data_IF_079681568789
#
_entry.id   IF_079681568789
#
_cell.length_a   1.000
_cell.length_b   1.000
_cell.length_c   1.000
_cell.angle_alpha   90.00
_cell.angle_beta   90.00
_cell.angle_gamma   90.00
#
_symmetry.space_group_name_H-M   'P 1'
#
loop_
_entity.id
_entity.type
_entity.pdbx_description
1 polymer ?
#
# COMPACT_ATOMS: atom_id res chain seq x y z
N UNK A 1 5.04 13.83 -12.51
CA UNK A 1 3.83 15.18 -11.64
C UNK A 1 4.84 15.15 -10.67
N UNK A 2 5.02 15.83 -9.69
CA UNK A 2 5.41 15.90 -8.54
C UNK A 2 4.00 15.49 -7.51
N UNK A 3 4.62 14.39 -6.25
CA UNK A 3 3.53 14.03 -4.93
C UNK A 3 2.55 15.25 -4.72
N UNK A 4 2.01 14.96 -4.42
CA UNK A 4 0.71 15.95 -3.60
C UNK A 4 1.58 16.08 -2.03
N UNK A 5 1.52 17.29 -1.81
CA UNK A 5 1.93 17.31 -0.56
C UNK A 5 0.85 16.59 0.84
N UNK A 6 -0.24 16.42 0.09
CA UNK A 6 -1.38 16.17 1.15
C UNK A 6 -2.31 15.31 0.48
N UNK A 7 -2.52 14.21 1.39
CA UNK A 7 -3.82 13.31 0.82
C UNK A 7 -5.14 12.72 1.36
N UNK A 8 -5.98 12.55 0.75
CA UNK A 8 -7.03 11.86 1.88
C UNK A 8 -7.62 10.67 1.56
N UNK A 9 -7.66 9.56 3.10
CA UNK A 9 -8.61 8.28 2.91
C UNK A 9 -9.61 8.40 3.29
N UNK A 10 -10.52 7.99 2.50
CA UNK A 10 -12.28 7.80 2.84
C UNK A 10 -12.28 7.00 3.49
N UNK A 11 -12.78 6.37 5.00
CA UNK A 11 -12.85 5.01 5.37
C UNK A 11 -14.11 5.14 6.44
N UNK A 12 -14.21 4.34 7.01
CA UNK A 12 -15.56 3.14 8.16
C UNK A 12 -15.06 4.22 9.15
N UNK A 13 -15.94 3.91 10.00
CA UNK A 13 -15.60 4.62 11.84
C UNK A 13 -15.27 3.18 12.47
N UNK A 14 -15.66 1.78 11.69
CA UNK A 14 -14.77 0.58 12.36
C UNK A 14 -12.97 0.59 11.83
N UNK A 15 -12.55 0.91 10.46
CA UNK A 15 -11.39 1.16 9.96
C UNK A 15 -10.61 2.35 10.22
N UNK A 16 -11.00 3.33 11.04
CA UNK A 16 -10.90 4.12 11.42
C UNK A 16 -10.46 3.83 13.42
N UNK A 17 -11.36 3.11 13.76
CA UNK A 17 -10.88 2.67 15.48
C UNK A 17 -9.54 2.04 14.92
N UNK A 18 -9.90 0.88 14.26
CA UNK A 18 -8.52 0.46 13.72
C UNK A 18 -6.92 1.16 13.76
N UNK A 19 -6.93 2.02 13.15
CA UNK A 19 -6.01 3.11 11.90
C UNK A 19 -5.42 3.81 13.82
N UNK A 20 -6.40 4.28 14.48
CA UNK A 20 -6.43 4.95 15.54
C UNK A 20 -5.66 4.08 16.89
N UNK A 21 -6.20 3.04 17.07
CA UNK A 21 -5.49 2.07 17.95
C UNK A 21 -4.03 1.42 17.60
N UNK A 22 -4.06 0.97 16.82
CA UNK A 22 -3.06 -0.05 15.71
C UNK A 22 -1.80 1.21 15.44
N UNK A 23 -1.97 2.81 15.41
CA UNK A 23 -1.22 3.16 14.67
C UNK A 23 -0.58 3.08 13.62
N UNK A 24 -1.28 2.31 12.59
CA UNK A 24 -1.25 1.97 11.58
C UNK A 24 -1.89 2.20 10.27
N UNK A 25 -1.24 2.43 8.75
CA UNK A 25 -2.27 2.07 7.39
C UNK A 25 -2.08 0.50 6.75
N UNK A 26 -3.65 0.28 6.74
CA UNK A 26 -3.38 -1.16 5.86
C UNK A 26 -3.18 -0.90 4.65
N UNK A 27 -2.30 -1.98 3.76
CA UNK A 27 -2.04 -2.32 2.56
C UNK A 27 -2.72 -3.64 2.38
N UNK A 28 -3.46 -3.56 1.54
CA UNK A 28 -4.58 -4.60 1.47
C UNK A 28 -4.02 -4.81 -0.08
N UNK A 29 -4.06 -6.47 -0.59
CA UNK A 29 -3.64 -7.12 -1.70
C UNK A 29 -4.60 -6.61 -2.66
N UNK A 30 -4.22 -6.38 -4.01
CA UNK A 30 -4.99 -5.83 -4.74
C UNK A 30 -6.00 -6.61 -5.20
N UNK A 31 -6.04 -8.00 -5.12
CA UNK A 31 -7.17 -8.74 -5.09
C UNK A 31 -8.21 -8.63 -4.35
N UNK A 32 -7.47 -7.79 -3.67
CA UNK A 32 -9.17 -7.49 -2.38
C UNK A 32 -9.39 -5.90 -2.30
N UNK A 33 -9.06 -5.22 -3.48
CA UNK A 33 -9.65 -4.01 -3.58
C UNK A 33 -11.01 -3.79 -4.34
N UNK A 34 -11.35 -2.71 -5.19
CA UNK A 34 -12.78 -2.47 -5.40
C UNK A 34 -13.06 -2.69 -6.86
N UNK A 35 -12.31 -2.50 -7.53
CA UNK A 35 -11.86 -3.21 -8.94
C UNK A 35 -11.14 -4.57 -9.48
N UNK A 36 -11.67 -5.50 -9.45
CA UNK A 36 -11.36 -6.48 -9.87
C UNK A 36 -10.42 -6.92 -10.56
N UNK A 37 -10.24 -6.15 -11.92
CA UNK A 37 -9.40 -6.20 -13.04
C UNK A 37 -8.05 -5.59 -12.68
N UNK A 38 -7.64 -5.25 -11.56
CA UNK A 38 -6.79 -3.95 -11.53
C UNK A 38 -5.18 -5.35 -11.10
N UNK A 39 -5.89 -6.75 -10.49
CA UNK A 39 -5.04 -7.72 -10.51
C UNK A 39 -4.32 -8.63 -11.47
N UNK A 40 -5.56 -8.55 -12.61
CA UNK A 40 -5.59 -9.08 -13.62
C UNK A 40 -4.24 -9.14 -14.93
N UNK A 41 -3.40 -9.78 -15.26
CA UNK A 41 -2.83 -9.65 -16.37
C UNK A 41 -2.93 -10.11 -17.55
N UNK A 42 -2.78 -10.03 -19.03
CA UNK A 42 -2.89 -10.83 -20.13
C UNK A 42 -2.43 -12.04 -20.34
N UNK A 43 -1.31 -12.41 -19.23
CA UNK A 43 -0.80 -13.92 -19.21
C UNK A 43 -0.47 -14.43 -17.98
N UNK A 44 -1.35 -13.74 -16.59
CA UNK A 44 -0.87 -14.20 -15.58
C UNK A 44 -2.30 -13.91 -14.57
N UNK A 45 -2.94 -14.95 -13.60
CA UNK A 45 -3.81 -14.63 -12.97
C UNK A 45 -3.13 -14.27 -11.34
N UNK A 46 -1.99 -14.92 -11.64
CA UNK A 46 -0.91 -14.86 -9.63
C UNK A 46 -0.96 -13.64 -9.36
N UNK A 47 -0.31 -13.00 -10.12
CA UNK A 47 1.02 -12.01 -10.02
C UNK A 47 0.32 -11.01 -9.45
N UNK A 48 -1.19 -10.19 -9.21
CA UNK A 48 -1.93 -8.99 -8.83
C UNK A 48 -1.56 -9.50 -7.44
N UNK A 49 -1.54 -10.85 -6.54
CA UNK A 49 -1.77 -11.16 -5.25
C UNK A 49 -0.28 -10.66 -5.04
N UNK A 50 0.44 -10.29 -5.37
CA UNK A 50 1.98 -9.91 -5.03
C UNK A 50 2.14 -8.07 -5.01
N UNK A 51 0.78 -7.84 -5.16
CA UNK A 51 0.77 -5.94 -4.75
C UNK A 51 -0.25 -6.16 -4.01
N UNK A 52 0.77 -5.22 -2.99
CA UNK A 52 -0.55 -4.73 -1.34
C UNK A 52 -0.68 -3.06 -1.98
N UNK A 53 -1.69 -2.48 -2.04
CA UNK A 53 -1.66 -1.60 -2.03
C UNK A 53 -2.31 -0.56 -0.71
N UNK A 54 -2.41 0.79 -0.85
CA UNK A 54 -3.42 1.84 0.47
C UNK A 54 -3.61 2.98 -0.65
N UNK A 55 -5.17 3.00 -0.84
CA UNK A 55 -5.52 3.97 -1.86
C UNK A 55 -5.85 5.17 -1.00
N UNK A 56 -5.31 5.99 -1.99
CA UNK A 56 -5.95 7.75 -1.19
C UNK A 56 -6.52 8.38 -2.33
N UNK A 57 -7.16 9.71 -1.85
CA UNK A 57 -6.95 11.11 -3.41
C UNK A 57 -6.61 12.20 -3.24
N UNK A 58 -5.89 12.49 -3.98
CA UNK A 58 -5.71 13.78 -4.28
C UNK A 58 -6.26 15.22 -4.33
N UNK A 59 -7.62 14.67 -4.35
CA UNK A 59 -8.85 15.29 -4.40
C UNK A 59 -8.85 16.74 -2.86
N UNK A 60 -9.33 17.95 -3.22
CA UNK A 60 -9.06 18.67 -1.19
C UNK A 60 -10.78 18.58 -1.42
N UNK A 61 -11.24 18.81 -2.65
CA UNK A 61 -12.67 18.83 -2.56
C UNK A 61 -13.42 16.95 -2.66
N UNK A 62 -14.27 17.13 -1.55
CA UNK A 62 -14.97 15.64 -0.67
C UNK A 62 -15.63 15.69 -2.59
N UNK A 63 -15.88 13.96 -2.28
CA UNK A 63 -16.45 13.38 -3.31
C UNK A 63 -17.76 12.77 -2.89
N UNK A 64 -19.07 12.80 -3.18
CA UNK A 64 -20.56 12.51 -2.96
C UNK A 64 -20.13 10.58 -2.93
N UNK A 65 -19.65 10.30 -4.62
CA UNK A 65 -19.37 8.59 -4.75
C UNK A 65 -18.25 8.03 -4.22
N UNK A 66 -17.14 8.90 -3.16
CA UNK A 66 -16.39 8.64 -2.06
C UNK A 66 -16.87 8.39 -0.97
N UNK A 67 -17.69 9.21 -0.27
CA UNK A 67 -18.55 8.69 0.95
C UNK A 67 -19.61 8.04 1.02
N UNK A 68 -19.97 7.40 -0.27
CA UNK A 68 -21.14 6.50 -0.53
C UNK A 68 -20.66 5.07 -0.64
N UNK A 69 -19.74 4.73 -1.10
CA UNK A 69 -19.45 3.63 -1.85
C UNK A 69 -17.85 2.60 -0.87
N UNK A 70 -16.97 4.14 -0.08
CA UNK A 70 -16.19 3.73 0.42
C UNK A 70 -16.24 3.53 2.27
N UNK A 71 -16.55 4.96 2.08
CA UNK A 71 -16.47 5.69 3.75
C UNK A 71 -18.05 5.16 4.66
N UNK A 72 -19.46 5.44 4.08
CA UNK A 72 -20.84 5.79 4.81
C UNK A 72 -20.96 6.62 4.64
N UNK A 73 -22.00 7.45 4.14
CA UNK A 73 -22.40 8.67 4.05
C UNK A 73 -22.70 8.82 5.72
N UNK A 74 -23.23 7.98 6.70
CA UNK A 74 -23.81 7.87 7.74
C UNK A 74 -22.53 7.51 9.21
N UNK A 75 -21.74 7.33 8.32
CA UNK A 75 -20.76 6.48 9.62
C UNK A 75 -19.29 6.40 9.06
N UNK A 76 -19.19 7.38 8.26
CA UNK A 76 -17.46 7.17 7.50
C UNK A 76 -16.95 8.42 7.86
N UNK A 77 -15.63 8.72 8.05
CA UNK A 77 -14.81 10.08 7.82
C UNK A 77 -13.70 9.66 6.79
N UNK A 78 -12.91 10.85 6.88
CA UNK A 78 -12.05 11.49 5.51
C UNK A 78 -11.10 11.84 6.57
N UNK A 79 -10.00 11.13 6.24
CA UNK A 79 -8.16 11.36 6.67
C UNK A 79 -7.70 12.07 5.84
N UNK A 80 -7.21 13.03 6.33
CA UNK A 80 -6.14 14.00 5.37
C UNK A 80 -4.98 13.92 6.20
N UNK A 81 -3.86 13.47 5.74
CA UNK A 81 -2.75 13.36 5.98
C UNK A 81 -1.69 13.58 5.23
N UNK A 82 -0.67 14.01 5.72
CA UNK A 82 0.88 14.41 4.74
C UNK A 82 1.40 13.28 3.56
N UNK A 83 1.99 13.61 2.36
CA UNK A 83 1.88 12.36 1.68
C UNK A 83 3.39 11.63 2.60
N UNK A 84 3.66 10.27 2.05
CA UNK A 84 4.42 9.53 3.32
C UNK A 84 4.17 9.82 4.73
N UNK A 85 3.55 9.35 5.18
CA UNK A 85 2.90 9.53 6.49
C UNK A 85 3.37 8.21 7.35
N UNK A 86 3.91 7.44 6.85
CA UNK A 86 4.98 6.08 7.25
C UNK A 86 6.14 6.83 8.38
N UNK A 87 6.16 5.45 9.21
CA UNK A 87 7.99 5.56 9.93
C UNK A 87 8.76 5.21 8.83
N UNK A 88 9.91 5.60 9.03
CA UNK A 88 11.17 5.44 8.38
C UNK A 88 11.99 4.73 9.18
N UNK A 89 12.77 3.51 8.47
CA UNK A 89 13.48 2.58 9.07
C UNK A 89 14.58 2.92 8.90
N UNK A 90 16.10 2.08 9.62
CA UNK A 90 16.98 1.87 9.80
C UNK A 90 17.52 0.54 9.10
N UNK A 91 18.60 0.09 8.59
CA UNK A 91 19.08 -1.08 9.24
C UNK A 91 20.42 -1.19 9.68
N UNK A 92 20.68 -1.99 10.48
CA UNK A 92 22.27 -2.08 11.20
C UNK A 92 23.12 -2.92 10.40
N UNK A 93 24.29 -2.35 10.89
CA UNK A 93 25.35 -3.03 10.32
C UNK A 93 25.51 -4.67 9.80
N UNK A 94 25.41 -5.15 11.25
CA UNK A 94 25.31 -6.70 11.72
C UNK A 94 24.03 -7.36 10.20
N UNK A 95 23.18 -6.60 9.57
CA UNK A 95 22.05 -7.10 9.21
C UNK A 95 22.28 -6.66 7.68
N UNK A 96 23.51 -5.63 7.22
CA UNK A 96 23.77 -5.16 6.00
C UNK A 96 24.63 -6.37 5.54
N UNK A 97 25.70 -6.67 6.69
CA UNK A 97 26.68 -8.19 6.67
C UNK A 97 25.94 -9.44 6.56
N UNK A 98 24.69 -9.82 6.71
CA UNK A 98 24.28 -10.75 6.61
C UNK A 98 23.37 -10.74 5.28
N UNK A 99 23.25 -9.56 4.36
CA UNK A 99 22.75 -9.57 3.45
C UNK A 99 24.10 -9.47 1.95
N UNK A 100 25.16 -9.15 1.44
CA UNK A 100 26.10 -9.17 1.02
C UNK A 100 27.77 -8.09 1.51
N UNK A 101 28.25 -8.74 1.15
CA UNK A 101 30.03 -7.59 1.48
C UNK A 101 29.23 -6.25 0.73
N UNK A 102 28.79 -6.54 -0.43
CA UNK A 102 28.17 -5.04 -1.14
C UNK A 102 27.73 -4.40 -1.07
N UNK A 103 26.30 -5.15 -0.04
CA UNK A 103 25.15 -4.14 0.45
C UNK A 103 26.13 -3.25 1.85
N UNK A 104 27.10 -3.46 2.33
CA UNK A 104 28.02 -3.13 3.43
C UNK A 104 29.00 -1.87 2.62
N UNK A 105 29.14 -1.74 1.76
CA UNK A 105 29.80 -1.04 0.94
C UNK A 105 29.05 0.37 0.37
N UNK A 106 27.57 -0.21 0.04
CA UNK A 106 27.21 1.08 -0.93
C UNK A 106 26.59 1.66 0.92
N UNK A 107 26.93 1.62 2.49
CA UNK A 107 26.32 2.19 4.01
C UNK A 107 27.53 2.72 4.07
N UNK A 108 28.12 3.89 3.43
CA UNK A 108 29.15 4.65 4.05
C UNK A 108 28.94 5.26 5.73
N UNK A 109 29.03 4.55 7.11
CA UNK A 109 28.56 5.11 8.22
C UNK A 109 28.22 4.81 8.82
N UNK A 110 27.75 2.70 8.39
CA UNK A 110 27.78 2.07 9.64
C UNK A 110 26.20 1.49 10.02
N UNK A 111 25.28 2.39 9.09
CA UNK A 111 23.98 2.14 9.52
C UNK A 111 23.47 2.87 7.75
N UNK A 112 21.91 2.04 7.36
CA UNK A 112 21.37 2.32 6.22
C UNK A 112 19.96 3.43 6.85
N UNK A 113 19.76 4.33 6.70
CA UNK A 113 18.52 4.99 6.81
C UNK A 113 17.77 5.61 5.87
N UNK A 114 16.28 5.76 6.09
CA UNK A 114 15.06 6.20 5.04
C UNK A 114 14.08 5.21 4.02
N UNK A 115 14.46 3.77 4.93
CA UNK A 115 13.47 2.81 4.20
C UNK A 115 12.33 2.83 4.60
N UNK A 116 11.42 2.75 3.51
CA UNK A 116 9.67 2.37 3.66
C UNK A 116 9.56 1.04 5.11
N UNK A 117 10.74 0.35 4.85
CA UNK A 117 10.03 -1.13 5.45
C UNK A 117 11.21 -1.78 6.25
N UNK A 118 10.56 -1.92 7.84
CA UNK A 118 11.87 -2.61 8.56
C UNK A 118 12.53 -4.22 8.29
N UNK A 119 13.72 -3.65 7.46
CA UNK A 119 13.85 -4.88 6.76
C UNK A 119 14.47 -6.29 7.42
N UNK A 120 14.13 -6.21 8.85
CA UNK A 120 15.01 -6.95 9.48
C UNK A 120 13.54 -8.05 9.91
N UNK A 121 12.02 -7.26 9.59
CA UNK A 121 10.96 -8.30 9.59
C UNK A 121 10.52 -8.75 9.19
N UNK A 122 11.40 -9.36 7.80
CA UNK A 122 11.41 -10.00 6.71
C UNK A 122 12.10 -11.51 6.90
N UNK A 123 13.23 -11.61 7.61
CA UNK A 123 13.96 -12.36 7.75
C UNK A 123 13.80 -14.08 8.32
N UNK A 124 12.98 -14.12 9.23
CA UNK A 124 11.66 -15.52 8.98
C UNK A 124 10.93 -15.80 8.55
N UNK A 125 10.42 -14.72 6.96
CA UNK A 125 9.53 -15.24 6.42
C UNK A 125 9.81 -15.41 5.22
N UNK A 126 9.19 -16.44 4.28
CA UNK A 126 9.10 -16.88 2.93
C UNK A 126 8.60 -15.90 2.14
N UNK A 127 8.71 -14.75 1.93
CA UNK A 127 8.18 -13.35 1.15
C UNK A 127 9.20 -12.25 1.54
N UNK A 128 9.54 -10.85 1.24
CA UNK A 128 9.47 -9.75 1.44
C UNK A 128 9.37 -9.37 0.45
N UNK A 129 9.59 -7.73 1.00
CA UNK A 129 9.12 -6.82 -0.55
C UNK A 129 9.94 -6.06 -1.16
N UNK A 130 9.63 -5.31 -2.52
CA UNK A 130 11.01 -5.21 -3.27
C UNK A 130 11.16 -3.85 -2.40
N UNK A 131 10.04 -3.02 -1.72
CA UNK A 131 10.53 -1.29 -0.96
C UNK A 131 11.23 -2.05 0.17
N UNK A 132 11.76 -3.34 0.64
CA UNK A 132 13.11 -3.36 1.86
C UNK A 132 13.70 -2.41 0.59
N UNK A 133 14.10 -2.28 -0.15
CA UNK A 133 15.63 -1.76 -0.80
C UNK A 133 15.08 -0.18 -0.61
N UNK A 134 16.45 0.15 -1.04
CA UNK A 134 16.16 1.81 -1.66
C UNK A 134 15.90 2.38 -2.60
N UNK A 135 15.63 3.34 -2.27
CA UNK A 135 15.23 4.96 -3.49
C UNK A 135 13.82 3.76 -4.23
N UNK A 136 12.73 3.42 -3.76
CA UNK A 136 11.72 2.87 -4.62
C UNK A 136 11.03 4.06 -4.09
N UNK A 137 10.46 4.37 -5.11
CA UNK A 137 9.16 5.09 -4.90
C UNK A 137 7.93 3.95 -4.49
N UNK A 138 7.12 4.48 -3.90
CA UNK A 138 5.72 3.70 -3.28
C UNK A 138 4.43 4.25 -3.67
N UNK A 139 4.50 5.50 -3.86
CA UNK A 139 3.51 6.85 -4.21
C UNK A 139 3.30 6.79 -5.69
N UNK A 140 1.72 6.13 -5.63
CA UNK A 140 1.52 6.23 -7.67
C UNK A 140 0.33 6.70 -7.73
N UNK A 141 0.55 7.86 -8.77
CA UNK A 141 -0.32 8.10 -9.32
C UNK A 141 -1.45 7.16 -9.91
N UNK A 142 -2.80 7.00 -9.89
CA UNK A 142 -3.30 6.35 -10.93
C UNK A 142 -3.83 6.70 -12.21
N UNK A 143 -3.64 5.99 -13.13
CA UNK A 143 -3.63 6.11 -14.69
C UNK A 143 -4.92 5.35 -15.27
N UNK A 144 -5.63 6.67 -15.86
CA UNK A 144 -7.37 6.00 -15.96
C UNK A 144 -7.29 6.30 -17.61
N UNK A 145 -7.44 4.39 -18.19
CA UNK A 145 -7.81 4.29 -19.39
C UNK A 145 -8.46 3.72 -19.45
N UNK A 146 -9.03 3.40 -20.59
CA UNK A 146 -9.71 2.04 -21.75
C UNK A 146 -9.14 1.31 -22.71
N UNK A 147 -7.43 1.80 -23.13
CA UNK A 147 -6.62 0.24 -23.65
C UNK A 147 -6.22 -0.12 -22.89
N UNK A 148 -7.07 -1.40 -23.47
CA UNK A 148 -7.03 -3.01 -23.16
C UNK A 148 -5.46 -3.35 -22.60
N UNK A 149 -4.77 -2.71 -23.52
CA UNK A 149 -3.32 -3.17 -23.38
C UNK A 149 -2.81 -2.92 -21.86
N UNK A 150 -3.23 -1.78 -21.44
CA UNK A 150 -2.08 -1.28 -20.13
C UNK A 150 -3.35 -1.35 -19.24
N UNK A 151 -4.61 -1.81 -19.37
CA UNK A 151 -5.31 -2.50 -18.54
C UNK A 151 -5.23 -3.77 -17.60
N UNK A 152 -4.75 -5.01 -18.66
CA UNK A 152 -4.47 -5.89 -19.03
C UNK A 152 -2.96 -6.38 -19.69
N UNK A 153 -2.04 -5.68 -19.28
CA UNK A 153 -0.77 -5.73 -19.59
C UNK A 153 -0.14 -7.30 -19.63
N UNK A 154 0.96 -7.36 -20.30
CA UNK A 154 1.75 -8.74 -20.56
C UNK A 154 2.99 -8.42 -19.94
N UNK A 155 3.13 -9.15 -18.68
CA UNK A 155 3.94 -8.86 -17.86
C UNK A 155 5.20 -9.98 -17.54
N UNK A 156 4.83 -11.30 -18.19
CA UNK A 156 5.87 -12.42 -18.26
C UNK A 156 6.87 -12.11 -19.12
N UNK A 157 7.95 -12.09 -18.94
CA UNK A 157 9.01 -11.90 -20.25
C UNK A 157 9.92 -13.50 -19.97
N UNK A 158 9.86 -14.90 -21.17
CA UNK A 158 10.68 -15.54 -21.72
C UNK A 158 11.69 -15.26 -22.48
N UNK A 159 12.78 -15.19 -21.63
CA UNK A 159 14.44 -15.22 -22.71
C UNK A 159 14.97 -16.16 -23.42
N UNK A 160 15.23 -16.44 -24.62
CA UNK A 160 15.82 -17.70 -25.51
C UNK A 160 16.91 -18.70 -24.44
N UNK A 161 17.32 -18.14 -23.66
CA UNK A 161 17.85 -18.80 -22.63
C UNK A 161 17.39 -19.42 -21.81
N UNK A 162 15.74 -19.33 -21.85
CA UNK A 162 15.13 -20.32 -20.41
C UNK A 162 14.53 -19.11 -19.59
N UNK A 163 15.74 -18.03 -19.16
CA UNK A 163 15.00 -16.98 -18.32
C UNK A 163 13.80 -16.82 -18.24
N UNK A 164 13.05 -16.22 -16.75
CA UNK A 164 11.77 -15.58 -16.89
C UNK A 164 12.19 -14.20 -16.38
N UNK A 165 11.37 -13.22 -15.89
CA UNK A 165 11.20 -12.00 -15.88
C UNK A 165 10.08 -11.66 -15.63
N UNK A 166 9.11 -11.36 -14.20
CA UNK A 166 8.19 -10.54 -14.23
C UNK A 166 7.78 -9.19 -14.06
N UNK A 167 7.06 -8.55 -14.97
CA UNK A 167 7.63 -6.94 -14.73
C UNK A 167 6.36 -6.81 -14.05
N UNK A 168 6.55 -6.54 -12.42
CA UNK A 168 5.34 -5.88 -11.48
C UNK A 168 4.88 -4.82 -10.99
N UNK A 169 5.53 -3.92 -11.77
CA UNK A 169 5.47 -2.48 -12.00
C UNK A 169 4.46 -1.69 -12.58
N UNK A 170 4.05 -2.95 -13.60
CA UNK A 170 2.21 -2.48 -14.66
C UNK A 170 1.69 -2.95 -14.06
N UNK A 171 1.48 -3.65 -12.73
CA UNK A 171 0.36 -3.87 -12.08
C UNK A 171 -0.23 -2.95 -11.09
N UNK A 172 -1.82 -3.08 -10.94
CA UNK A 172 -1.89 -1.97 -10.07
C UNK A 172 -1.83 -0.22 -10.06
N UNK A 173 -1.31 0.38 -11.55
CA UNK A 173 -1.55 1.48 -11.78
C UNK A 173 -2.37 1.90 -12.40
N UNK A 174 -2.87 1.32 -13.23
CA UNK A 174 -3.90 1.48 -14.31
C UNK A 174 -5.34 1.30 -13.76
N UNK A 175 -6.20 2.23 -13.91
CA UNK A 175 -7.84 2.04 -13.45
C UNK A 175 -8.81 2.52 -15.13
N UNK A 176 -10.23 1.44 -15.18
CA UNK A 176 -10.74 1.76 -16.20
C UNK A 176 -10.92 3.71 -15.85
N UNK A 177 -11.70 4.25 -17.20
CA UNK A 177 -12.23 5.31 -16.90
C UNK A 177 -13.89 5.99 -16.03
N UNK A 178 -13.94 4.24 -16.05
CA UNK A 178 -15.21 4.67 -15.01
C UNK A 178 -14.95 5.29 -13.79
N UNK A 179 -13.35 4.73 -12.93
CA UNK A 179 -13.37 5.06 -11.90
C UNK A 179 -12.94 6.08 -11.39
N UNK A 180 -12.94 7.19 -13.14
CA UNK A 180 -11.80 8.20 -12.65
C UNK A 180 -12.22 9.44 -11.62
N UNK A 181 -13.75 9.03 -11.13
CA UNK A 181 -13.67 10.00 -10.26
C UNK A 181 -13.03 9.82 -8.61
N UNK A 182 -12.39 9.28 -8.48
CA UNK A 182 -11.58 9.01 -7.49
C UNK A 182 -10.32 9.30 -7.21
N UNK A 183 -9.70 10.20 -8.26
CA UNK A 183 -8.19 10.77 -8.39
C UNK A 183 -7.49 10.30 -7.44
N UNK A 184 -7.64 9.29 -7.53
CA UNK A 184 -6.52 7.85 -7.24
C UNK A 184 -5.20 8.13 -7.10
N UNK A 185 -4.62 8.84 -5.78
CA UNK A 185 -2.80 8.17 -5.78
C UNK A 185 -3.09 6.86 -5.16
N UNK A 186 -2.06 6.06 -4.88
CA UNK A 186 -1.47 5.12 -4.18
C UNK A 186 -0.48 4.56 -3.57
N UNK A 187 -0.22 3.90 -2.37
CA UNK A 187 1.31 3.57 -1.76
C UNK A 187 0.73 1.92 -2.64
N UNK A 188 2.09 1.51 -2.89
CA UNK A 188 1.84 0.48 -3.25
C UNK A 188 3.31 -0.64 -2.65
N UNK A 189 3.40 -1.81 -2.30
CA UNK A 189 4.50 -2.84 -2.14
C UNK A 189 4.21 -4.05 -2.56
N UNK A 190 5.49 -4.44 -3.24
CA UNK A 190 5.78 -5.39 -4.25
C UNK A 190 6.26 -6.26 -3.61
N UNK A 191 5.35 -7.26 -3.20
CA UNK A 191 5.65 -8.39 -2.35
C UNK A 191 6.63 -9.51 -3.50
N UNK A 192 8.00 -10.43 -2.86
CA UNK A 192 8.23 -10.96 -3.59
C UNK A 192 8.87 -12.37 -2.56
N UNK A 193 8.17 -13.84 -3.66
CA UNK A 193 7.27 -14.96 -2.96
C UNK A 193 8.72 -15.80 -2.39
N UNK A 194 9.47 -15.38 -2.05
CA UNK A 194 11.13 -16.12 -1.58
C UNK A 194 11.30 -15.28 -0.47
N UNK A 195 12.04 -16.09 0.40
CA UNK A 195 12.20 -15.20 1.88
C UNK A 195 13.83 -14.79 1.61
N UNK A 196 14.17 -13.80 2.03
CA UNK A 196 15.49 -12.65 2.23
C UNK A 196 16.60 -14.02 2.37
N UNK A 197 16.47 -15.07 3.37
CA UNK A 197 17.70 -16.27 3.50
C UNK A 197 18.14 -17.12 2.27
N UNK A 198 16.53 -17.33 1.70
CA UNK A 198 16.46 -18.06 0.55
C UNK A 198 17.41 -18.02 -0.77
N UNK A 199 17.15 -16.21 -1.08
CA UNK A 199 18.41 -15.51 -2.26
C UNK A 199 19.29 -15.36 -1.56
N UNK A 200 20.12 -15.18 -0.38
CA UNK A 200 21.12 -14.80 0.06
C UNK A 200 21.89 -16.03 -0.13
N UNK A 201 21.67 -17.55 0.54
CA UNK A 201 22.00 -18.96 0.64
C UNK A 201 21.58 -19.65 -0.82
N UNK A 202 21.01 -19.33 -2.25
CA UNK A 202 20.73 -19.71 -3.21
C UNK A 202 19.96 -20.82 -3.08
N UNK A 203 18.62 -20.88 -2.69
CA UNK A 203 17.65 -22.27 -2.23
C UNK A 203 17.33 -22.53 -3.14
N UNK A 204 17.61 -23.43 -4.23
CA UNK A 204 17.30 -24.00 -5.32
C UNK A 204 15.44 -24.26 -5.58
N UNK A 205 14.79 -25.01 -3.82
CA UNK A 205 13.81 -25.55 -4.28
C UNK A 205 12.59 -24.05 -3.95
N UNK A 206 13.54 -22.76 -3.46
CA UNK A 206 12.44 -21.56 -3.44
C UNK A 206 12.71 -21.09 -4.75
N UNK A 207 13.95 -20.86 -5.54
CA UNK A 207 13.50 -20.31 -6.22
C UNK A 207 12.53 -21.18 -7.69
N UNK A 208 13.00 -22.28 -7.36
CA UNK A 208 11.94 -23.23 -8.44
C UNK A 208 10.04 -22.76 -7.55
N UNK A 209 9.69 -22.41 -6.62
CA UNK A 209 8.98 -22.19 -6.11
C UNK A 209 8.47 -20.87 -6.60
N UNK A 210 9.09 -19.97 -6.78
CA UNK A 210 9.16 -18.87 -7.36
C UNK A 210 8.84 -18.28 -8.01
N UNK A 211 9.29 -19.36 -9.29
CA UNK A 211 9.05 -19.84 -10.87
C UNK A 211 7.33 -20.63 -11.45
N UNK A 212 7.42 -20.94 -10.28
CA UNK A 212 5.98 -21.93 -10.15
C UNK A 212 5.33 -21.02 -9.72
N UNK A 213 5.64 -19.56 -9.05
CA UNK A 213 4.20 -18.06 -8.73
C UNK A 213 4.13 -17.58 -10.09
N UNK A 214 5.34 -17.64 -10.82
CA UNK A 214 5.34 -16.87 -11.51
C UNK A 214 5.00 -17.35 -13.32
N UNK A 215 4.43 -18.68 -13.16
CA UNK A 215 3.88 -19.21 -14.08
C UNK A 215 2.64 -19.67 -13.47
N UNK A 216 2.56 -19.57 -13.11
CA UNK A 216 0.46 -19.74 -12.28
C UNK A 216 0.20 -21.20 -12.09
N UNK A 217 1.79 -21.94 -11.96
CA UNK A 217 0.85 -23.34 -10.97
C UNK A 217 0.81 -23.38 -9.63
N UNK A 218 1.26 -22.30 -8.79
CA UNK A 218 0.90 -22.05 -7.65
C UNK A 218 0.28 -21.05 -7.10
N UNK A 219 -0.14 -20.88 -5.52
CA UNK A 219 -0.38 -19.65 -4.82
C UNK A 219 1.25 -18.66 -4.49
N UNK A 220 1.15 -17.66 -4.55
CA UNK A 220 2.78 -16.65 -4.30
C UNK A 220 2.59 -17.13 -2.41
N UNK A 221 1.55 -16.97 -1.64
CA UNK A 221 1.65 -17.18 -0.74
C UNK A 221 1.71 -15.97 0.69
N UNK A 222 1.60 -15.10 -0.36
CA UNK A 222 1.75 -13.29 0.13
C UNK A 222 0.45 -13.54 1.04
N UNK A 223 0.84 -12.71 2.14
CA UNK A 223 -0.86 -12.28 2.94
C UNK A 223 -1.83 -11.55 2.93
N UNK A 224 -2.96 -11.57 2.90
CA UNK A 224 -3.95 -10.68 2.45
C UNK A 224 -4.09 -9.03 2.56
N UNK A 225 -2.95 -9.09 3.61
CA UNK A 225 -2.80 -7.41 3.84
C UNK A 225 -1.11 -7.15 4.55
N UNK A 226 -0.81 -5.62 4.41
CA UNK A 226 0.40 -5.88 5.53
C UNK A 226 -0.01 -4.16 6.21
N UNK A 227 0.14 -4.46 7.15
CA UNK A 227 -0.23 -3.06 7.91
C UNK A 227 1.13 -2.25 8.45
N UNK A 228 1.03 -0.72 7.96
CA UNK A 228 2.89 0.01 8.18
C UNK A 228 1.98 1.01 8.78
N UNK A 229 3.77 1.16 9.71
CA UNK A 229 3.35 2.28 10.65
C UNK A 229 3.14 3.39 10.52
N UNK A 230 2.85 4.83 11.06
CA UNK A 230 2.20 5.97 11.01
C UNK A 230 3.50 6.38 11.43
N UNK A 231 3.97 7.57 11.06
CA UNK A 231 4.87 8.10 11.93
C UNK A 231 4.49 9.38 13.15
N UNK A 232 4.92 9.51 13.92
CA UNK A 232 4.61 10.53 15.25
C UNK A 232 4.21 11.95 14.72
N UNK A 233 4.88 11.94 13.88
CA UNK A 233 4.32 13.66 12.93
C UNK A 233 3.27 13.41 12.44
N UNK A 234 3.39 12.59 11.69
CA UNK A 234 2.09 12.71 10.85
C UNK A 234 0.76 11.99 11.62
N UNK A 235 0.83 11.31 12.28
CA UNK A 235 -0.25 11.57 13.37
C UNK A 235 -0.90 12.53 14.18
N UNK A 236 -0.02 12.93 14.52
CA UNK A 236 -0.25 14.48 15.30
C UNK A 236 -0.68 15.36 14.27
N UNK A 237 -0.41 15.15 13.25
CA UNK A 237 -0.80 16.32 12.05
C UNK A 237 -1.84 15.87 11.47
N UNK A 238 -2.61 14.87 11.58
CA UNK A 238 -3.98 14.65 10.87
C UNK A 238 -4.98 14.90 11.41
N UNK A 239 -5.63 15.34 9.99
CA UNK A 239 -7.22 16.16 10.55
C UNK A 239 -8.39 14.65 9.57
N UNK A 240 -9.45 15.12 10.29
CA UNK A 240 -10.65 14.06 10.13
C UNK A 240 -11.77 14.81 9.91
N UNK A 241 -12.49 14.80 8.59
CA UNK A 241 -13.50 15.31 8.54
C UNK A 241 -14.84 14.08 8.80
N UNK A 242 -15.38 14.57 9.35
CA UNK A 242 -16.82 13.11 9.41
C UNK A 242 -17.99 13.51 8.15
N UNK A 243 -18.07 12.11 8.38
CA UNK A 243 -19.39 12.36 6.91
C UNK A 243 -20.59 13.19 6.96
N UNK A 244 -21.34 13.78 5.84
CA UNK A 244 -21.88 14.68 5.77
C UNK A 244 -23.74 14.14 6.06
N UNK A 245 -23.82 12.74 6.35
CA UNK A 245 -25.22 12.26 7.35
C UNK A 245 -24.85 11.47 8.51
N UNK A 246 -23.77 12.27 9.06
CA UNK A 246 -23.36 10.99 10.39
C UNK A 246 -24.52 11.45 11.20
N UNK A 247 -24.91 10.30 11.76
CA UNK A 247 -25.66 10.06 12.52
C UNK A 247 -25.18 10.33 14.37
N UNK A 248 -26.47 10.80 15.09
CA UNK A 248 -25.61 11.36 16.29
C UNK A 248 -24.99 10.02 16.88
N UNK A 249 -25.58 9.05 17.43
CA UNK A 249 -24.84 7.89 17.71
C UNK A 249 -23.23 7.78 16.91
N UNK A 250 -23.22 7.66 15.63
CA UNK A 250 -21.79 7.75 15.43
C UNK A 250 -20.73 9.13 15.83
N UNK A 251 -21.50 10.07 15.65
CA UNK A 251 -20.82 11.40 16.62
C UNK A 251 -20.09 10.55 17.99
N UNK A 252 -20.79 10.06 18.98
CA UNK A 252 -20.44 9.89 20.15
C UNK A 252 -19.49 8.80 19.88
N UNK A 253 -19.14 8.28 19.20
CA UNK A 253 -18.54 6.95 19.06
C UNK A 253 -16.94 7.35 17.96
N UNK A 254 -16.92 8.25 17.25
CA UNK A 254 -16.07 9.22 16.72
C UNK A 254 -15.55 9.75 18.02
N UNK A 255 -16.14 10.56 18.49
CA UNK A 255 -15.73 11.61 19.62
C UNK A 255 -14.81 10.59 20.78
N UNK A 256 -15.59 9.81 21.29
CA UNK A 256 -15.09 8.83 22.02
C UNK A 256 -13.50 8.26 21.56
N UNK A 257 -13.32 7.71 20.24
CA UNK A 257 -12.34 7.29 19.67
C UNK A 257 -11.13 8.21 19.61
N UNK A 258 -11.61 9.42 19.19
CA UNK A 258 -10.36 10.80 19.25
C UNK A 258 -9.86 11.16 20.56
N UNK A 259 -10.52 11.13 21.66
CA UNK A 259 -10.41 11.12 22.96
C UNK A 259 -9.37 10.11 23.20
N UNK A 260 -9.80 8.86 23.39
CA UNK A 260 -8.89 7.61 23.58
C UNK A 260 -7.52 7.67 22.85
N UNK A 261 -7.43 7.86 21.35
CA UNK A 261 -6.80 7.54 20.94
C UNK A 261 -5.63 8.34 20.53
N UNK A 262 -6.32 9.97 20.07
CA UNK A 262 -5.64 11.05 19.38
C UNK A 262 -6.10 12.28 19.91
N UNK A 263 -6.20 12.55 21.37
CA UNK A 263 -6.46 13.86 21.77
C UNK A 263 -5.90 15.01 21.00
N UNK A 264 -6.62 16.14 20.34
CA UNK A 264 -6.15 17.26 20.20
C UNK A 264 -5.96 17.32 18.77
N UNK A 265 -6.40 16.37 17.78
CA UNK A 265 -6.55 16.38 16.44
C UNK A 265 -7.76 17.34 15.92
N UNK A 266 -7.71 18.01 15.04
CA UNK A 266 -8.51 18.54 14.37
C UNK A 266 -9.92 17.61 13.73
N UNK A 267 -10.92 17.39 14.31
CA UNK A 267 -12.07 17.19 13.73
C UNK A 267 -13.33 17.81 13.18
N UNK A 268 -13.41 17.95 11.81
CA UNK A 268 -14.30 18.89 11.02
C UNK A 268 -15.78 17.97 10.44
N UNK A 269 -16.93 18.79 10.19
CA UNK A 269 -17.91 18.11 9.54
C UNK A 269 -17.67 18.70 8.20
N UNK A 270 -18.30 17.32 7.19
CA UNK A 270 -18.43 17.92 5.79
C UNK A 270 -18.95 18.92 5.27
N UNK A 271 -18.30 19.46 4.04
CA UNK A 271 -18.97 20.69 3.48
C UNK A 271 -19.84 20.25 3.03
N UNK A 272 -20.42 19.03 2.69
CA UNK A 272 -21.09 18.74 1.75
C UNK A 272 -22.53 18.44 2.39
N UNK A 273 -23.61 19.04 2.07
CA UNK A 273 -25.08 19.29 2.78
C UNK A 273 -25.64 17.68 2.00
N UNK A 274 -25.66 16.98 1.93
CA UNK A 274 -26.71 15.71 1.90
C UNK A 274 -28.48 15.78 2.42
N UNK A 275 -29.73 15.83 1.59
CA UNK A 275 -30.55 15.42 2.38
C UNK A 275 -31.39 14.26 2.99
#
# INVERSE_FOLDING_TARGET
MEAPAVLYHYASLDTLALILHNRTIRFSRLDKVDDPQEQRSADSQNLGKMKLVSCWTSSDEESIPMWREYAGAECGVRIQMKSYPFKQYSVSNESLHMLSSEAVLNAPGGSFDGLHLPLEDFWDKNYHFFETARDREILHEVEYTNDESLLFPKVINVFENGGLVADLNALGVHKTTAWSYQKEWRYILTAVPIGIDSVINVRLDQILRATDVVLDKCDPGIPPFYDLAISDEAFSSMKIVSSPKMTPGNRVILNALIEKYAPGIEVAESSIELS
#
